data_IF_325566837360
#
_entry.id   IF_325566837360
#
_cell.length_a   1.000
_cell.length_b   1.000
_cell.length_c   1.000
_cell.angle_alpha   90.00
_cell.angle_beta   90.00
_cell.angle_gamma   90.00
#
_symmetry.space_group_name_H-M   'P 1'
#
loop_
_entity.id
_entity.type
_entity.pdbx_description
1 polymer ?
#
# COMPACT_ATOMS: atom_id res chain seq x y z
N UNK A 1 -24.47 -25.51 78.27
CA UNK A 1 -23.40 -26.26 77.71
C UNK A 1 -22.68 -25.56 76.45
N UNK A 2 -21.21 -24.42 76.36
CA UNK A 2 -20.52 -23.88 77.54
C UNK A 2 -20.01 -23.16 76.10
N UNK A 3 -19.73 -21.44 76.34
CA UNK A 3 -19.04 -20.71 76.11
C UNK A 3 -17.45 -20.70 76.19
N UNK A 4 -16.55 -20.27 75.81
CA UNK A 4 -16.27 -19.31 75.36
C UNK A 4 -15.48 -18.48 74.56
N UNK A 5 -14.65 -17.87 74.13
CA UNK A 5 -14.48 -16.22 74.81
C UNK A 5 -13.79 -15.08 73.57
N UNK A 6 -14.27 -14.25 73.35
CA UNK A 6 -12.73 -13.29 72.48
C UNK A 6 -11.69 -12.54 73.77
N UNK A 7 -10.76 -11.85 73.03
CA UNK A 7 -10.88 -10.67 72.57
C UNK A 7 -10.75 -10.17 71.91
N UNK A 8 -11.35 -8.91 71.18
CA UNK A 8 -11.08 -7.39 71.22
C UNK A 8 -9.53 -6.79 70.84
N UNK A 9 -8.92 -5.98 70.06
CA UNK A 9 -10.10 -4.74 69.12
C UNK A 9 -9.66 -4.44 68.58
N UNK A 10 -9.63 -3.01 67.88
CA UNK A 10 -8.95 -1.68 67.23
C UNK A 10 -8.69 -1.62 65.55
N UNK A 11 -9.88 -1.21 65.19
CA UNK A 11 -9.15 -0.23 64.31
C UNK A 11 -8.15 1.50 64.35
N UNK A 12 -7.22 1.26 63.82
CA UNK A 12 -6.91 2.75 63.29
C UNK A 12 -6.48 2.96 61.77
N UNK A 13 -6.96 3.70 60.93
CA UNK A 13 -6.59 4.52 60.45
C UNK A 13 -4.79 4.31 59.88
N UNK A 14 -4.43 4.68 58.45
CA UNK A 14 -3.38 4.03 57.61
C UNK A 14 -2.96 5.30 57.00
N UNK A 15 -3.12 6.68 57.70
CA UNK A 15 -2.60 7.98 56.95
C UNK A 15 -0.91 7.78 56.92
N UNK A 16 -1.26 7.92 55.59
CA UNK A 16 0.75 7.54 55.37
C UNK A 16 1.78 9.23 55.58
N UNK A 17 1.78 8.85 56.88
CA UNK A 17 2.86 9.98 57.63
C UNK A 17 4.39 10.47 56.90
N UNK A 18 4.07 11.64 55.91
CA UNK A 18 4.99 12.34 55.21
C UNK A 18 5.71 12.82 56.90
N UNK A 19 7.26 12.21 56.77
CA UNK A 19 8.43 12.19 57.83
C UNK A 19 9.03 13.69 57.09
N UNK A 20 8.59 15.10 57.60
CA UNK A 20 9.17 16.10 57.83
C UNK A 20 10.43 15.94 58.90
N UNK A 21 11.33 15.76 58.46
CA UNK A 21 12.21 16.18 59.28
C UNK A 21 12.73 17.54 59.32
N UNK A 22 12.31 18.48 60.84
CA UNK A 22 12.09 19.80 61.56
C UNK A 22 13.97 19.63 62.24
N UNK A 23 14.43 20.19 61.66
CA UNK A 23 15.87 20.45 62.18
C UNK A 23 15.78 22.38 62.51
N UNK A 24 17.12 22.50 63.66
CA UNK A 24 16.40 24.03 64.92
C UNK A 24 16.86 25.12 63.57
N UNK A 25 15.92 25.77 64.27
CA UNK A 25 15.98 27.41 63.67
C UNK A 25 17.21 27.91 64.32
N UNK A 26 18.74 28.64 63.63
CA UNK A 26 19.52 28.67 63.46
C UNK A 26 19.40 30.11 63.24
N UNK A 27 19.34 31.72 64.12
CA UNK A 27 19.39 32.64 63.73
C UNK A 27 20.57 33.14 63.21
N UNK A 28 20.50 33.58 61.72
CA UNK A 28 21.63 34.17 61.06
C UNK A 28 20.92 35.97 60.63
N UNK A 29 22.03 36.51 60.90
CA UNK A 29 21.64 38.15 60.80
C UNK A 29 21.95 38.54 59.36
N UNK A 30 21.90 39.93 58.86
CA UNK A 30 21.05 40.28 57.87
C UNK A 30 22.73 40.56 57.31
N UNK A 31 23.14 39.68 56.10
CA UNK A 31 24.21 40.26 55.19
C UNK A 31 24.97 38.97 54.50
N UNK A 32 24.24 38.25 53.63
CA UNK A 32 25.11 37.88 52.33
C UNK A 32 23.81 37.14 51.08
N UNK A 33 23.87 38.00 50.21
CA UNK A 33 23.38 37.73 49.35
C UNK A 33 23.69 36.45 48.35
N UNK A 34 23.97 35.40 49.08
CA UNK A 34 24.63 33.64 48.37
C UNK A 34 23.40 33.36 47.25
N UNK A 35 23.85 33.47 45.98
CA UNK A 35 23.20 32.47 45.53
C UNK A 35 22.18 31.31 45.11
N UNK A 36 20.98 31.29 44.95
CA UNK A 36 20.01 29.93 45.29
C UNK A 36 20.69 29.24 44.54
N UNK A 37 20.34 27.77 45.29
CA UNK A 37 21.03 26.68 44.26
C UNK A 37 19.76 26.66 42.85
N UNK A 38 20.47 26.14 41.84
CA UNK A 38 19.63 26.10 40.43
C UNK A 38 18.54 25.24 41.16
N UNK A 39 17.18 25.30 40.52
CA UNK A 39 16.53 24.30 40.61
C UNK A 39 16.78 22.62 40.16
N UNK A 40 16.35 21.46 40.77
CA UNK A 40 17.08 20.63 40.24
C UNK A 40 16.33 20.52 38.84
N UNK A 41 16.78 20.85 37.67
CA UNK A 41 16.76 20.28 36.39
C UNK A 41 16.39 18.94 36.05
N UNK A 42 15.39 18.49 36.18
CA UNK A 42 14.44 16.83 36.10
C UNK A 42 15.34 16.89 34.63
N UNK A 43 16.04 16.06 34.30
CA UNK A 43 16.82 15.43 33.62
C UNK A 43 15.83 13.87 33.31
N UNK A 44 14.74 14.48 32.47
CA UNK A 44 13.57 13.20 31.77
C UNK A 44 14.18 12.73 30.64
N UNK A 45 15.56 12.25 30.57
CA UNK A 45 16.13 11.71 29.50
C UNK A 45 14.85 10.52 29.13
N UNK A 46 13.99 10.58 28.35
CA UNK A 46 13.16 9.61 27.73
C UNK A 46 13.41 9.04 26.48
N UNK A 47 13.84 7.48 26.59
CA UNK A 47 14.41 6.47 25.66
C UNK A 47 13.80 6.25 24.03
N UNK A 48 14.07 6.25 22.90
CA UNK A 48 13.19 6.10 22.02
C UNK A 48 12.10 4.42 21.81
N UNK A 49 11.68 5.30 21.10
CA UNK A 49 10.56 4.27 20.95
C UNK A 49 11.08 2.76 20.50
N UNK A 50 11.13 1.49 21.10
CA UNK A 50 10.86 0.49 19.91
C UNK A 50 10.55 -0.08 18.81
N UNK A 51 11.48 -0.98 18.22
CA UNK A 51 10.53 -1.74 17.07
C UNK A 51 9.26 -1.95 17.42
N UNK A 52 8.85 -2.95 18.00
CA UNK A 52 7.46 -3.67 18.19
C UNK A 52 6.47 -2.85 19.08
N UNK A 53 6.86 -1.48 19.71
CA UNK A 53 6.09 -0.91 20.01
C UNK A 53 5.21 0.11 18.82
N UNK A 54 6.49 0.49 17.86
CA UNK A 54 6.06 1.12 16.69
C UNK A 54 5.00 0.48 15.95
N UNK A 55 5.43 -1.06 15.69
CA UNK A 55 4.85 -2.01 14.96
C UNK A 55 2.92 -1.75 15.31
N UNK A 56 3.43 -2.43 17.32
CA UNK A 56 2.01 -3.09 18.02
C UNK A 56 1.20 -1.45 17.59
N UNK A 57 1.97 -0.12 17.83
CA UNK A 57 1.15 1.31 17.94
C UNK A 57 0.51 1.69 16.24
N UNK A 58 0.71 1.27 15.14
CA UNK A 58 0.69 1.57 13.77
C UNK A 58 -0.46 0.83 13.52
N UNK A 59 -0.20 -1.01 13.87
CA UNK A 59 -1.42 -1.98 14.08
C UNK A 59 -2.62 -1.36 14.48
N UNK A 60 -2.83 -1.16 15.91
CA UNK A 60 -3.49 -0.74 16.38
C UNK A 60 -4.13 0.60 15.86
N UNK A 61 -3.99 1.48 15.23
CA UNK A 61 -4.22 2.93 14.40
C UNK A 61 -5.19 2.06 13.14
N UNK A 62 -4.62 1.14 12.85
CA UNK A 62 -4.94 0.77 11.05
C UNK A 62 -6.29 0.16 11.65
N UNK A 63 -6.59 -0.69 13.01
CA UNK A 63 -7.33 -1.38 13.37
C UNK A 63 -8.87 -0.16 13.36
N UNK A 64 -8.10 0.77 14.01
CA UNK A 64 -9.42 1.83 14.39
C UNK A 64 -9.54 2.33 13.31
N UNK A 65 -8.64 3.05 11.65
CA UNK A 65 -9.21 3.64 11.07
C UNK A 65 -9.91 2.75 10.20
N UNK A 66 -9.56 1.54 10.05
CA UNK A 66 -10.83 0.17 8.80
C UNK A 66 -12.44 0.46 9.61
N UNK A 67 -12.25 0.17 11.74
CA UNK A 67 -13.55 0.40 11.66
C UNK A 67 -13.90 1.92 11.43
N UNK A 68 -13.53 3.07 11.49
CA UNK A 68 -14.34 4.60 10.54
C UNK A 68 -14.24 4.12 9.44
N UNK A 69 -13.42 3.51 8.50
CA UNK A 69 -14.01 3.48 7.09
C UNK A 69 -15.20 2.49 7.21
N UNK A 70 -15.40 1.66 7.58
CA UNK A 70 -16.92 0.90 7.60
C UNK A 70 -18.18 1.63 8.13
N UNK A 71 -18.09 2.28 9.11
CA UNK A 71 -18.63 3.59 9.48
C UNK A 71 -19.16 4.56 8.92
N UNK A 72 -18.60 5.22 8.27
CA UNK A 72 -18.35 5.97 6.86
C UNK A 72 -18.91 5.16 6.05
N UNK A 73 -19.03 4.63 5.26
CA UNK A 73 -19.28 3.90 4.40
C UNK A 73 -20.57 3.77 4.56
N UNK A 74 -20.64 3.12 5.82
CA UNK A 74 -22.21 2.58 6.20
C UNK A 74 -23.36 3.92 6.19
N UNK A 75 -22.38 5.23 6.59
CA UNK A 75 -23.39 6.33 6.72
C UNK A 75 -23.86 6.54 5.30
N UNK A 76 -22.78 6.85 4.39
CA UNK A 76 -22.90 7.08 3.43
C UNK A 76 -24.35 6.42 2.16
N UNK A 77 -23.90 5.22 2.64
CA UNK A 77 -24.50 4.27 1.88
C UNK A 77 -26.33 4.34 2.39
N UNK A 78 -26.36 4.87 3.65
CA UNK A 78 -27.75 4.89 4.44
C UNK A 78 -27.79 6.25 3.96
N UNK A 79 -27.28 7.06 3.71
CA UNK A 79 -27.76 8.57 3.24
C UNK A 79 -27.77 9.01 1.78
N UNK A 80 -26.84 8.57 0.95
CA UNK A 80 -27.22 8.91 -0.14
C UNK A 80 -27.24 7.51 -1.05
N UNK A 81 -27.89 6.22 -0.75
CA UNK A 81 -27.82 4.83 -1.73
C UNK A 81 -26.44 4.28 -1.66
N UNK A 82 -26.68 3.00 -2.17
CA UNK A 82 -25.34 1.98 -2.66
C UNK A 82 -24.91 2.84 -3.79
N UNK A 83 -25.25 3.11 -5.34
CA UNK A 83 -25.14 3.13 -6.10
C UNK A 83 -23.92 4.37 -5.96
N UNK A 84 -24.19 5.65 -5.01
CA UNK A 84 -22.93 6.63 -4.65
C UNK A 84 -22.07 6.16 -3.71
N UNK A 85 -22.22 5.25 -2.99
CA UNK A 85 -21.26 4.94 -2.19
C UNK A 85 -20.05 3.90 -3.25
N UNK A 86 -20.77 2.88 -4.08
CA UNK A 86 -19.34 2.53 -4.93
C UNK A 86 -18.77 3.35 -5.94
N UNK A 87 -19.80 4.66 -6.69
CA UNK A 87 -19.15 5.32 -7.36
C UNK A 87 -18.09 6.13 -6.74
N UNK A 88 -18.10 6.48 -5.30
CA UNK A 88 -17.09 7.42 -4.44
C UNK A 88 -16.36 6.56 -3.45
N UNK A 89 -16.41 5.18 -3.67
CA UNK A 89 -15.99 4.52 -2.88
C UNK A 89 -14.29 4.88 -2.07
N UNK A 90 -13.33 4.99 -3.43
CA UNK A 90 -12.02 5.60 -2.56
C UNK A 90 -12.10 6.75 -2.51
N UNK A 91 -12.93 7.96 -2.51
CA UNK A 91 -13.35 8.99 -1.70
C UNK A 91 -13.34 8.91 -0.57
N UNK A 92 -14.54 7.74 -0.21
CA UNK A 92 -14.91 7.95 1.25
C UNK A 92 -14.00 7.34 1.98
N UNK A 93 -13.10 6.60 1.42
CA UNK A 93 -11.91 5.85 2.37
C UNK A 93 -10.86 7.00 2.35
N UNK A 94 -10.33 7.65 1.83
CA UNK A 94 -9.91 8.93 1.70
C UNK A 94 -10.00 9.87 2.62
N UNK A 95 -11.16 10.25 2.61
CA UNK A 95 -12.13 11.17 3.74
C UNK A 95 -12.27 10.61 5.03
N UNK A 96 -12.13 9.29 5.40
CA UNK A 96 -12.54 8.61 6.48
C UNK A 96 -10.49 8.60 7.26
N UNK A 97 -9.78 8.39 6.30
CA UNK A 97 -8.41 8.43 6.51
C UNK A 97 -7.88 9.80 6.87
N UNK A 98 -8.29 10.79 6.30
CA UNK A 98 -8.33 12.21 6.45
C UNK A 98 -8.58 12.69 7.52
N UNK A 99 -10.20 12.33 8.13
CA UNK A 99 -10.80 12.64 9.56
C UNK A 99 -10.11 12.07 10.53
N UNK A 100 -9.69 10.39 10.21
CA UNK A 100 -8.87 10.06 11.20
C UNK A 100 -7.26 11.30 11.77
N UNK A 101 -6.86 11.28 10.65
CA UNK A 101 -5.42 11.75 10.99
C UNK A 101 -5.72 13.38 11.14
N UNK A 102 -6.24 13.89 10.68
CA UNK A 102 -7.11 15.48 11.18
C UNK A 102 -7.26 15.24 12.94
N UNK A 103 -8.26 14.89 13.21
CA UNK A 103 -8.54 14.64 14.66
C UNK A 103 -7.85 14.33 15.65
N UNK A 104 -6.31 13.08 15.09
CA UNK A 104 -5.02 13.18 15.63
C UNK A 104 -4.06 13.98 15.54
N UNK A 105 -3.13 13.58 14.75
CA UNK A 105 -2.16 14.48 14.44
C UNK A 105 -2.27 15.49 14.20
N UNK A 106 -3.32 16.63 13.42
CA UNK A 106 -3.28 17.53 12.83
C UNK A 106 -3.33 18.53 13.89
N UNK A 107 -4.44 18.23 14.70
CA UNK A 107 -4.75 18.74 15.92
C UNK A 107 -3.63 18.90 16.99
N UNK A 108 -2.97 17.65 17.05
CA UNK A 108 -1.96 17.47 18.07
C UNK A 108 -1.94 16.78 18.87
N UNK A 109 -3.49 15.91 18.66
CA UNK A 109 -3.33 14.82 19.93
C UNK A 109 -2.62 13.37 19.52
N UNK A 110 -2.60 12.83 20.82
CA UNK A 110 -1.88 11.03 20.09
C UNK A 110 -2.73 10.86 19.27
N UNK A 111 -2.78 9.48 18.31
CA UNK A 111 -3.17 8.74 17.94
C UNK A 111 -3.67 7.65 18.91
N UNK A 112 -4.42 6.93 18.48
CA UNK A 112 -5.10 5.73 19.72
C UNK A 112 -4.12 4.73 20.23
N UNK A 113 -3.27 4.40 18.92
CA UNK A 113 -2.08 2.95 18.87
C UNK A 113 -0.95 4.20 19.54
N UNK A 114 -0.46 5.38 19.46
CA UNK A 114 0.25 6.33 19.98
C UNK A 114 0.06 6.10 21.53
N UNK A 115 -1.32 6.43 22.08
CA UNK A 115 -1.42 6.27 23.43
C UNK A 115 -1.81 4.58 23.78
N UNK A 116 -1.71 3.88 23.11
CA UNK A 116 -1.69 2.36 23.33
C UNK A 116 -0.57 2.00 23.97
N UNK A 117 0.36 2.48 23.16
CA UNK A 117 1.96 1.61 23.39
C UNK A 117 2.78 2.83 24.28
N UNK A 118 1.91 4.07 24.52
CA UNK A 118 2.71 4.56 25.57
C UNK A 118 4.07 5.77 25.04
N UNK A 119 3.32 5.94 23.38
CA UNK A 119 4.51 6.60 22.57
C UNK A 119 4.28 7.87 22.36
N UNK A 120 4.85 8.80 21.86
CA UNK A 120 4.27 10.07 21.01
C UNK A 120 5.28 10.73 19.96
N UNK A 121 4.66 11.59 19.11
CA UNK A 121 5.88 11.92 18.41
C UNK A 121 6.75 12.89 18.39
N UNK A 122 7.75 12.97 18.26
CA UNK A 122 8.86 14.05 18.08
C UNK A 122 9.45 14.97 17.31
N UNK A 123 10.00 15.65 16.74
CA UNK A 123 10.95 16.23 15.78
C UNK A 123 12.24 15.45 16.08
N UNK A 124 12.75 15.13 14.99
CA UNK A 124 14.35 14.09 15.25
C UNK A 124 14.99 15.12 15.45
N UNK A 125 15.33 16.31 15.15
CA UNK A 125 16.70 17.40 15.62
C UNK A 125 16.23 18.34 16.43
N UNK A 126 15.17 18.05 16.77
CA UNK A 126 14.57 19.27 18.05
C UNK A 126 14.32 18.47 19.16
N UNK A 127 13.55 17.36 19.54
CA UNK A 127 13.62 16.47 20.59
C UNK A 127 12.00 17.01 20.89
N UNK A 128 11.47 18.09 20.18
CA UNK A 128 10.12 19.00 20.78
C UNK A 128 9.27 18.28 20.00
N UNK A 129 7.73 18.23 20.29
CA UNK A 129 6.51 18.63 19.24
C UNK A 129 7.05 18.74 18.39
N UNK A 130 6.13 18.20 17.65
CA UNK A 130 6.45 18.37 15.75
C UNK A 130 5.45 19.44 15.77
N UNK A 131 6.03 19.99 14.37
CA UNK A 131 5.40 21.85 14.48
C UNK A 131 4.10 21.88 13.53
N UNK A 132 2.87 22.43 13.59
CA UNK A 132 1.76 21.82 12.33
C UNK A 132 1.94 22.08 11.09
N UNK A 133 3.33 22.22 10.56
CA UNK A 133 3.51 22.37 9.09
C UNK A 133 4.24 20.90 8.75
N UNK A 134 5.31 20.08 9.90
CA UNK A 134 5.59 19.05 9.83
C UNK A 134 4.22 18.08 10.13
N UNK A 135 3.49 18.56 10.45
CA UNK A 135 2.25 17.53 10.99
C UNK A 135 1.11 17.54 9.68
N UNK A 136 1.28 18.65 8.96
CA UNK A 136 0.32 18.47 7.75
C UNK A 136 0.97 17.63 6.71
N UNK A 137 2.50 17.94 6.59
CA UNK A 137 2.89 17.34 5.34
C UNK A 137 2.79 15.70 5.58
N UNK A 138 2.76 14.96 7.13
CA UNK A 138 2.50 13.70 7.16
C UNK A 138 1.27 13.40 7.17
N UNK A 139 0.40 14.10 6.98
CA UNK A 139 -0.77 13.83 6.84
C UNK A 139 -0.69 14.11 5.30
N UNK A 140 -0.34 14.73 4.71
CA UNK A 140 -0.89 15.03 3.03
C UNK A 140 0.18 13.75 2.37
N UNK A 141 1.24 13.70 3.20
CA UNK A 141 2.19 12.16 2.41
C UNK A 141 1.19 11.19 2.37
N UNK A 142 0.84 10.72 3.75
CA UNK A 142 0.56 9.40 4.34
C UNK A 142 -1.25 9.52 3.51
N UNK A 143 -1.52 10.05 3.48
CA UNK A 143 -3.05 10.10 2.94
C UNK A 143 -3.58 10.84 1.44
N UNK A 144 -2.89 11.84 1.39
CA UNK A 144 -3.24 12.49 -0.21
C UNK A 144 -2.41 11.83 -1.17
N UNK A 145 -0.99 11.53 -1.15
CA UNK A 145 -0.43 11.83 -2.41
C UNK A 145 -0.57 9.95 -2.65
N UNK A 146 -1.08 8.63 -2.36
CA UNK A 146 -1.03 7.39 -2.34
C UNK A 146 -2.20 7.82 -3.80
N UNK A 147 -3.38 8.76 -2.96
CA UNK A 147 -5.03 9.30 -3.75
C UNK A 147 -4.53 9.68 -5.22
N UNK A 148 -3.89 10.85 -4.76
CA UNK A 148 -3.15 11.76 -6.34
C UNK A 148 -2.26 10.64 -7.45
N UNK A 149 -1.64 10.11 -6.63
CA UNK A 149 -1.01 9.28 -7.57
C UNK A 149 -1.82 8.19 -8.16
N UNK A 150 -2.85 7.79 -7.48
CA UNK A 150 -3.70 6.52 -8.21
C UNK A 150 -4.73 7.11 -9.44
N UNK A 151 -5.18 8.28 -8.94
CA UNK A 151 -5.95 9.35 -9.54
C UNK A 151 -4.91 9.85 -11.14
N UNK A 152 -3.96 10.24 -10.85
CA UNK A 152 -3.00 10.52 -11.92
C UNK A 152 -2.35 10.10 -12.52
N UNK A 153 -2.37 8.68 -12.09
CA UNK A 153 -1.50 7.48 -13.04
C UNK A 153 -3.21 7.02 -13.97
N UNK A 154 -4.12 7.23 -13.66
CA UNK A 154 -4.97 6.78 -13.93
C UNK A 154 -5.27 7.75 -15.82
N UNK A 155 -5.28 8.74 -15.04
CA UNK A 155 -5.58 10.05 -16.18
C UNK A 155 -4.10 10.17 -17.36
N UNK A 156 -2.92 9.95 -17.15
CA UNK A 156 -1.91 10.07 -17.40
C UNK A 156 -1.91 8.95 -18.03
N UNK A 157 -2.68 7.33 -18.07
CA UNK A 157 -2.91 6.68 -18.92
C UNK A 157 -3.37 6.96 -19.94
N UNK A 158 -4.99 7.38 -19.76
CA UNK A 158 -5.79 7.76 -20.42
C UNK A 158 -5.66 8.53 -21.26
N UNK A 159 -4.85 9.84 -21.39
CA UNK A 159 -4.05 10.77 -22.07
C UNK A 159 -3.16 10.24 -23.49
N UNK A 160 -2.25 9.29 -22.46
CA UNK A 160 -1.25 8.55 -23.34
C UNK A 160 -1.56 7.37 -24.06
N UNK A 161 -2.94 7.24 -24.01
CA UNK A 161 -3.30 6.20 -24.94
C UNK A 161 -3.14 6.61 -26.15
N UNK A 162 -2.60 5.90 -27.16
CA UNK A 162 -2.30 6.08 -28.66
C UNK A 162 -3.65 5.80 -29.02
N UNK A 163 -4.00 6.94 -29.44
CA UNK A 163 -5.34 6.49 -30.74
C UNK A 163 -5.43 5.16 -31.50
N UNK A 164 -6.23 4.74 -31.41
CA UNK A 164 -5.69 3.42 -32.16
C UNK A 164 -5.99 4.27 -33.95
N UNK A 165 -5.28 3.66 -34.62
CA UNK A 165 -4.98 3.67 -36.22
C UNK A 165 -6.48 3.81 -36.51
N UNK A 166 -7.41 5.20 -37.11
CA UNK A 166 -8.79 4.98 -37.77
C UNK A 166 -8.29 4.45 -38.72
N UNK A 167 -9.07 2.36 -38.98
CA UNK A 167 -9.09 2.28 -40.07
C UNK A 167 -9.99 3.44 -40.98
N UNK A 168 -9.32 4.07 -41.80
CA UNK A 168 -9.74 4.84 -42.90
C UNK A 168 -10.64 4.05 -43.54
N UNK A 169 -12.04 3.24 -43.58
CA UNK A 169 -12.85 3.33 -44.79
C UNK A 169 -12.94 4.08 -45.97
N UNK A 170 -11.87 4.03 -46.77
CA UNK A 170 -12.01 4.76 -47.80
C UNK A 170 -12.36 4.58 -48.56
N UNK A 171 -14.41 5.27 -48.65
CA UNK A 171 -14.73 5.51 -49.41
C UNK A 171 -14.66 7.06 -50.07
N UNK A 172 -14.26 6.59 -51.17
CA UNK A 172 -14.28 7.97 -52.47
C UNK A 172 -15.09 8.82 -52.07
N UNK A 173 -14.43 10.33 -51.80
CA UNK A 173 -15.59 11.30 -51.66
C UNK A 173 -14.69 12.57 -52.36
N UNK A 174 -14.60 12.85 -53.60
CA UNK A 174 -13.86 13.94 -53.96
C UNK A 174 -14.56 15.09 -53.64
N UNK A 175 -13.70 15.99 -53.21
CA UNK A 175 -13.95 17.48 -52.79
C UNK A 175 -13.93 18.16 -51.35
N UNK A 176 -12.83 17.87 -51.06
CA UNK A 176 -12.66 19.23 -49.53
C UNK A 176 -11.62 20.40 -49.52
N UNK A 177 -11.99 21.16 -50.40
CA UNK A 177 -11.58 22.31 -50.20
C UNK A 177 -10.19 22.84 -48.73
N UNK A 178 -9.17 23.20 -49.42
CA UNK A 178 -8.25 24.58 -48.78
C UNK A 178 -8.71 25.15 -47.91
N UNK A 179 -8.63 24.42 -46.98
CA UNK A 179 -8.81 24.93 -45.37
C UNK A 179 -7.33 24.92 -43.87
N UNK A 180 -6.31 26.11 -43.97
CA UNK A 180 -5.86 26.41 -43.16
C UNK A 180 -4.94 24.98 -42.13
N UNK A 181 -3.93 24.66 -42.57
CA UNK A 181 -2.70 23.81 -41.88
C UNK A 181 -1.60 25.15 -40.91
N UNK A 182 -2.10 25.66 -39.69
CA UNK A 182 -1.53 25.86 -38.90
C UNK A 182 -0.40 25.67 -38.79
N UNK A 183 0.92 25.70 -38.36
CA UNK A 183 2.14 24.96 -38.30
C UNK A 183 2.37 24.73 -36.79
N UNK A 184 1.70 23.71 -36.41
CA UNK A 184 2.22 22.90 -35.05
C UNK A 184 3.53 22.78 -34.64
N UNK A 185 4.06 23.90 -34.03
CA UNK A 185 5.07 24.21 -33.39
C UNK A 185 5.93 22.64 -32.76
N UNK A 186 6.67 22.35 -33.70
CA UNK A 186 7.29 21.07 -33.76
C UNK A 186 8.15 21.17 -31.89
N UNK A 187 7.85 20.12 -30.88
CA UNK A 187 8.56 20.26 -29.85
C UNK A 187 10.06 19.59 -30.22
N UNK A 188 10.85 20.55 -29.38
CA UNK A 188 12.48 20.04 -29.69
C UNK A 188 13.22 18.63 -29.90
N UNK A 189 13.58 17.71 -30.38
CA UNK A 189 14.68 16.76 -30.38
C UNK A 189 14.12 16.12 -29.33
N UNK A 190 15.09 17.24 -28.41
CA UNK A 190 15.58 16.58 -26.47
C UNK A 190 14.33 16.83 -25.79
N UNK A 191 13.05 17.38 -26.02
CA UNK A 191 11.70 16.82 -25.86
C UNK A 191 11.23 15.50 -25.75
N UNK A 192 11.35 15.62 -27.49
CA UNK A 192 11.18 13.56 -28.14
C UNK A 192 11.91 12.83 -26.83
N UNK A 193 13.89 13.31 -27.15
CA UNK A 193 14.40 11.74 -26.81
C UNK A 193 14.00 11.85 -25.05
N UNK A 194 13.91 12.83 -24.44
CA UNK A 194 13.05 12.81 -22.92
C UNK A 194 12.12 12.26 -22.85
N UNK A 195 10.89 12.34 -23.61
CA UNK A 195 9.73 12.05 -23.29
C UNK A 195 9.72 10.18 -23.65
N UNK A 196 10.45 10.03 -24.99
CA UNK A 196 10.35 8.25 -24.64
C UNK A 196 11.09 7.68 -23.99
N UNK A 197 12.63 8.36 -23.77
CA UNK A 197 13.44 8.16 -22.45
C UNK A 197 12.50 7.97 -21.28
N UNK A 198 11.16 8.77 -20.61
CA UNK A 198 10.37 8.47 -19.89
C UNK A 198 9.35 7.71 -19.93
N UNK A 199 9.17 7.32 -20.97
CA UNK A 199 7.87 6.67 -21.29
C UNK A 199 8.03 5.37 -21.35
N UNK A 200 9.41 4.92 -21.77
CA UNK A 200 10.50 3.46 -21.38
C UNK A 200 10.67 3.47 -20.34
N UNK A 201 11.21 4.01 -19.62
CA UNK A 201 11.88 4.01 -18.44
C UNK A 201 11.25 4.18 -17.07
N UNK A 202 10.36 5.17 -17.11
CA UNK A 202 8.82 5.23 -16.16
C UNK A 202 8.02 4.04 -15.84
N UNK A 203 7.64 3.22 -16.62
CA UNK A 203 6.60 2.05 -16.49
C UNK A 203 7.63 1.00 -15.18
N UNK A 204 8.83 0.87 -16.03
CA UNK A 204 9.80 0.06 -15.25
C UNK A 204 10.62 0.36 -13.94
N UNK A 205 10.38 1.69 -13.36
CA UNK A 205 11.22 2.00 -12.24
C UNK A 205 10.03 2.30 -11.55
N UNK A 206 8.54 2.44 -12.03
CA UNK A 206 7.37 2.15 -11.20
C UNK A 206 7.04 1.20 -10.78
N UNK A 207 7.31 0.01 -11.23
CA UNK A 207 7.13 -1.33 -10.99
C UNK A 207 7.68 -1.60 -10.05
N UNK A 208 9.38 -1.45 -10.50
CA UNK A 208 10.38 -1.64 -9.48
C UNK A 208 10.29 -1.05 -8.06
N UNK A 209 9.75 0.12 -7.78
CA UNK A 209 9.81 1.44 -6.76
C UNK A 209 8.73 0.50 -5.88
N UNK A 210 7.43 0.58 -6.64
CA UNK A 210 6.31 -0.50 -5.99
C UNK A 210 6.57 -1.63 -5.37
N UNK A 211 7.02 -2.61 -6.04
CA UNK A 211 7.32 -3.71 -5.75
C UNK A 211 9.08 -4.25 -4.44
N UNK A 212 9.66 -3.45 -4.62
CA UNK A 212 11.14 -3.69 -3.75
C UNK A 212 11.04 -2.85 -3.03
N UNK A 213 10.55 -0.85 -3.10
CA UNK A 213 10.64 -0.17 -2.72
C UNK A 213 9.85 0.18 -0.96
N UNK A 214 9.31 -0.73 -0.53
CA UNK A 214 8.28 -0.41 0.38
C UNK A 214 9.20 -1.78 1.50
N UNK A 215 9.32 -3.16 0.96
CA UNK A 215 10.00 -3.97 1.26
C UNK A 215 11.76 -3.42 1.94
N UNK A 216 12.48 -2.87 1.27
CA UNK A 216 13.53 -1.84 1.14
C UNK A 216 13.60 -0.83 2.70
N UNK A 217 12.50 -0.08 2.41
CA UNK A 217 12.25 1.00 3.83
C UNK A 217 12.05 0.25 4.77
N UNK A 218 11.43 -0.84 5.25
CA UNK A 218 10.97 -1.91 6.13
C UNK A 218 12.38 -2.56 6.43
N UNK A 219 13.44 -3.21 5.88
CA UNK A 219 14.03 -3.98 6.32
C UNK A 219 15.31 -2.87 6.93
N UNK A 220 15.43 -0.95 5.90
CA UNK A 220 15.83 -0.25 7.18
C UNK A 220 15.03 0.33 8.55
N UNK A 221 13.80 -0.19 8.25
CA UNK A 221 13.36 0.46 9.37
C UNK A 221 13.58 -1.33 10.62
N UNK A 222 13.55 -2.30 10.35
CA UNK A 222 14.06 -3.02 11.12
C UNK A 222 15.42 -2.88 11.94
N UNK A 223 16.50 -2.91 11.09
CA UNK A 223 17.72 -2.51 11.10
C UNK A 223 17.90 -1.21 12.14
N UNK A 224 17.53 -0.21 12.00
CA UNK A 224 17.53 0.83 12.63
C UNK A 224 16.36 1.71 13.86
N UNK A 225 15.60 1.19 13.64
CA UNK A 225 13.95 1.41 14.61
C UNK A 225 13.62 2.84 14.47
N UNK A 226 14.13 3.63 13.92
CA UNK A 226 13.68 4.99 13.88
C UNK A 226 12.40 5.37 12.94
N UNK A 227 12.17 5.19 11.87
CA UNK A 227 11.09 5.27 10.97
C UNK A 227 10.41 4.01 10.59
N UNK A 228 8.87 3.93 10.69
CA UNK A 228 7.95 2.87 10.59
C UNK A 228 7.29 3.13 8.66
N UNK A 229 7.38 4.41 8.85
CA UNK A 229 6.04 5.01 7.47
C UNK A 229 7.13 6.03 6.61
N UNK A 230 7.22 5.69 5.41
CA UNK A 230 7.51 6.78 4.35
C UNK A 230 7.70 8.15 5.03
N UNK A 231 6.18 8.41 4.85
CA UNK A 231 5.73 9.68 5.48
C UNK A 231 6.65 10.13 6.78
N UNK A 232 6.91 9.28 7.64
CA UNK A 232 7.42 9.52 8.89
C UNK A 232 9.27 9.99 8.59
N UNK A 233 9.58 8.94 7.62
CA UNK A 233 11.46 9.37 7.35
C UNK A 233 11.27 10.97 6.96
N UNK A 234 10.22 11.29 5.65
CA UNK A 234 10.26 12.69 5.28
C UNK A 234 10.32 13.60 5.54
N UNK A 235 9.40 13.43 6.60
CA UNK A 235 9.25 14.70 7.42
C UNK A 235 9.72 14.69 8.86
N UNK A 236 10.76 13.98 8.73
CA UNK A 236 11.67 13.35 10.49
C UNK A 236 10.88 13.25 11.67
N UNK A 237 9.50 12.74 11.65
CA UNK A 237 8.85 12.68 12.83
C UNK A 237 9.40 11.25 13.72
N UNK A 238 9.61 10.79 14.86
CA UNK A 238 10.26 10.00 15.29
C UNK A 238 9.66 10.12 16.96
N UNK A 239 9.51 8.83 17.54
CA UNK A 239 8.70 8.35 18.51
C UNK A 239 10.02 8.16 19.48
N UNK A 240 9.42 8.83 20.65
CA UNK A 240 9.67 8.57 22.48
C UNK A 240 8.65 7.72 23.34
N UNK A 241 9.06 6.97 24.28
CA UNK A 241 8.04 6.36 25.38
C UNK A 241 8.12 7.92 26.05
N UNK A 242 6.57 8.03 26.74
CA UNK A 242 6.18 8.87 27.56
C UNK A 242 6.20 8.96 29.38
N UNK A 243 6.79 7.10 29.17
CA UNK A 243 7.14 6.77 30.78
C UNK A 243 8.92 6.32 30.72
N UNK A 244 9.27 6.04 32.26
CA UNK A 244 10.38 5.53 31.81
C UNK A 244 10.62 4.18 32.30
N UNK A 245 11.09 2.87 31.35
CA UNK A 245 10.91 1.99 31.29
C UNK A 245 11.65 1.63 33.06
N UNK A 246 10.60 0.02 33.40
CA UNK A 246 10.92 -0.80 34.44
C UNK A 246 12.38 -1.57 34.11
N UNK A 247 13.32 -1.58 35.13
CA UNK A 247 14.14 -2.41 35.06
C UNK A 247 13.78 -3.39 34.95
N UNK A 248 14.01 -4.58 33.98
CA UNK A 248 13.72 -5.67 33.37
C UNK A 248 12.99 -5.87 32.37
N UNK A 249 12.35 -4.96 31.78
CA UNK A 249 11.76 -4.25 30.15
C UNK A 249 12.68 -4.55 29.26
N UNK A 250 12.36 -5.83 28.79
CA UNK A 250 13.77 -6.37 27.90
C UNK A 250 12.99 -5.16 26.34
N UNK A 251 14.07 -4.85 25.72
CA UNK A 251 13.44 -4.13 24.41
C UNK A 251 14.11 -5.45 23.61
N UNK A 252 13.35 -6.39 23.15
CA UNK A 252 13.41 -6.82 22.03
C UNK A 252 13.37 -6.35 20.82
N UNK A 253 14.75 -5.96 19.91
CA UNK A 253 14.53 -5.86 18.54
C UNK A 253 14.32 -6.70 17.79
N UNK A 254 13.47 -5.99 16.93
CA UNK A 254 13.06 -7.30 15.30
C UNK A 254 14.26 -6.93 14.44
N UNK A 255 15.92 -6.78 14.69
CA UNK A 255 16.51 -7.11 14.03
C UNK A 255 16.59 -7.92 13.14
N UNK A 256 16.94 -9.38 13.62
CA UNK A 256 16.48 -10.45 12.83
C UNK A 256 15.38 -10.55 11.72
N UNK A 257 14.46 -9.91 12.24
CA UNK A 257 13.21 -9.88 10.61
C UNK A 257 14.07 -9.23 9.99
N UNK A 258 15.01 -7.87 10.13
CA UNK A 258 15.35 -7.20 8.88
C UNK A 258 16.21 -8.20 8.10
N UNK A 259 16.97 -8.63 8.94
CA UNK A 259 17.91 -10.18 8.05
C UNK A 259 17.18 -10.97 7.17
N UNK A 260 16.09 -11.56 7.80
CA UNK A 260 15.13 -12.10 6.68
C UNK A 260 14.60 -11.57 5.71
N UNK A 261 14.26 -10.44 5.56
CA UNK A 261 13.65 -9.31 4.46
C UNK A 261 14.89 -9.32 3.51
N UNK A 262 16.02 -8.89 4.33
CA UNK A 262 16.97 -8.68 3.43
C UNK A 262 17.82 -10.15 2.28
N UNK A 263 16.93 -11.09 2.85
CA UNK A 263 17.33 -12.35 2.11
C UNK A 263 16.23 -12.75 1.60
N UNK A 264 14.78 -12.05 1.39
CA UNK A 264 13.64 -12.51 1.19
C UNK A 264 14.33 -11.15 -0.31
N UNK A 265 14.88 -10.00 -0.54
CA UNK A 265 14.69 -9.44 -1.25
C UNK A 265 16.20 -9.87 -2.24
N UNK A 266 16.93 -10.33 -1.65
CA UNK A 266 18.02 -11.19 -2.22
C UNK A 266 17.46 -12.28 -2.97
N UNK A 267 16.76 -12.99 -2.56
CA UNK A 267 15.75 -14.10 -3.37
C UNK A 267 15.44 -13.46 -4.77
N UNK A 268 14.53 -12.59 -3.90
CA UNK A 268 13.48 -12.11 -4.97
C UNK A 268 14.38 -10.96 -6.19
N UNK A 269 15.30 -10.87 -6.02
CA UNK A 269 16.30 -9.77 -7.09
C UNK A 269 17.00 -10.76 -7.67
N UNK A 270 17.70 -12.06 -7.40
CA UNK A 270 17.87 -13.62 -7.97
C UNK A 270 16.93 -13.85 -8.78
N UNK A 271 15.89 -13.96 -8.57
CA UNK A 271 14.66 -14.34 -9.31
C UNK A 271 14.30 -13.83 -10.77
N UNK A 272 14.70 -12.75 -9.89
CA UNK A 272 13.93 -11.61 -11.34
C UNK A 272 15.15 -11.18 -12.17
N UNK A 273 16.88 -11.20 -11.80
CA UNK A 273 17.53 -11.48 -12.93
C UNK A 273 17.59 -12.63 -14.14
N UNK A 274 16.81 -13.92 -13.31
CA UNK A 274 16.95 -15.00 -13.84
C UNK A 274 15.79 -14.87 -15.40
N UNK A 275 14.69 -14.19 -14.69
CA UNK A 275 13.93 -13.91 -15.63
C UNK A 275 14.28 -13.40 -16.87
N UNK A 276 14.83 -11.98 -16.64
CA UNK A 276 15.43 -10.94 -17.40
C UNK A 276 16.21 -12.00 -18.53
N UNK A 277 17.29 -12.85 -17.63
CA UNK A 277 18.27 -13.86 -18.66
C UNK A 277 17.44 -14.74 -19.38
N UNK A 278 16.40 -15.49 -18.99
CA UNK A 278 15.82 -16.26 -19.64
C UNK A 278 15.15 -15.66 -20.69
N UNK A 279 14.36 -14.38 -20.58
CA UNK A 279 13.66 -13.38 -21.92
C UNK A 279 15.09 -13.08 -22.89
N UNK A 280 16.16 -12.63 -22.21
CA UNK A 280 17.36 -12.70 -23.27
C UNK A 280 17.52 -13.49 -24.38
N UNK A 281 17.83 -14.72 -23.75
CA UNK A 281 17.73 -15.80 -24.39
C UNK A 281 16.84 -16.18 -25.58
N UNK A 282 15.67 -16.21 -25.00
CA UNK A 282 14.35 -16.05 -25.75
C UNK A 282 14.39 -15.30 -27.08
N UNK A 283 14.48 -14.42 -26.97
CA UNK A 283 14.50 -12.83 -27.84
C UNK A 283 15.98 -13.36 -28.91
N UNK A 284 17.30 -13.84 -28.33
CA UNK A 284 18.46 -14.14 -29.07
C UNK A 284 18.38 -14.83 -30.19
N UNK A 285 17.36 -16.36 -29.38
CA UNK A 285 17.21 -17.53 -29.92
C UNK A 285 15.67 -17.15 -31.40
N UNK A 286 14.98 -16.10 -30.81
CA UNK A 286 13.98 -15.58 -31.90
C UNK A 286 14.53 -15.25 -33.58
N UNK A 287 15.93 -14.23 -32.86
CA UNK A 287 16.30 -13.55 -33.73
C UNK A 287 17.42 -14.24 -34.39
N UNK A 288 17.99 -15.74 -33.81
CA UNK A 288 18.44 -16.53 -35.18
C UNK A 288 18.03 -16.88 -35.75
N UNK A 289 16.59 -17.99 -35.64
CA UNK A 289 15.66 -18.08 -36.15
C UNK A 289 15.56 -17.15 -37.54
N UNK A 290 14.62 -15.75 -37.33
CA UNK A 290 14.71 -14.94 -38.23
C UNK A 290 15.56 -14.81 -39.16
N UNK A 291 16.57 -14.37 -38.96
CA UNK A 291 18.17 -14.75 -39.35
C UNK A 291 17.99 -15.94 -40.56
N UNK A 292 17.93 -16.63 -40.27
CA UNK A 292 18.17 -18.18 -40.60
C UNK A 292 17.40 -18.55 -42.11
N UNK A 293 16.44 -17.77 -42.28
CA UNK A 293 15.24 -17.95 -43.57
C UNK A 293 15.79 -16.96 -44.45
N UNK A 294 16.76 -16.43 -44.33
CA UNK A 294 17.30 -15.14 -45.49
C UNK A 294 18.03 -15.26 -46.44
N UNK A 295 18.22 -16.89 -46.47
CA UNK A 295 19.16 -17.06 -47.67
C UNK A 295 18.45 -18.51 -48.62
N UNK A 296 17.22 -18.47 -48.90
CA UNK A 296 16.19 -19.37 -49.65
C UNK A 296 15.48 -18.81 -50.74
N UNK A 297 15.29 -17.09 -50.94
CA UNK A 297 14.83 -16.98 -52.32
C UNK A 297 15.17 -15.71 -52.87
N UNK A 298 15.69 -15.80 -53.82
CA UNK A 298 16.02 -14.67 -54.67
C UNK A 298 15.16 -15.25 -56.24
N UNK A 299 14.04 -14.32 -56.08
CA UNK A 299 12.88 -14.09 -57.13
C UNK A 299 12.04 -13.38 -57.02
N UNK A 300 12.11 -12.19 -57.74
CA UNK A 300 11.44 -10.96 -57.73
C UNK A 300 9.93 -10.98 -58.02
N UNK A 301 9.16 -9.91 -57.48
CA UNK A 301 9.27 -8.67 -57.18
C UNK A 301 7.78 -7.84 -56.54
N UNK A 302 8.06 -7.01 -56.26
CA UNK A 302 6.60 -5.84 -56.29
C UNK A 302 6.21 -5.69 -54.43
N UNK A 303 6.61 -4.49 -53.79
CA UNK A 303 5.33 -3.96 -53.05
C UNK A 303 4.98 -4.31 -51.87
N UNK A 304 4.59 -3.49 -50.78
CA UNK A 304 3.57 -3.71 -49.61
C UNK A 304 4.27 -3.89 -48.40
N UNK A 305 4.60 -2.61 -47.89
CA UNK A 305 4.19 -1.92 -46.38
C UNK A 305 5.12 -2.72 -45.14
N UNK A 306 5.77 -1.90 -44.70
CA UNK A 306 6.44 -2.36 -43.14
C UNK A 306 5.65 -1.22 -42.75
N UNK A 307 4.52 -1.95 -42.02
CA UNK A 307 3.51 -1.93 -41.35
C UNK A 307 2.98 -2.74 -39.75
N UNK A 308 3.83 -4.08 -39.71
CA UNK A 308 3.21 -4.88 -39.17
C UNK A 308 4.32 -5.16 -37.79
N UNK A 309 5.00 -4.63 -37.44
CA UNK A 309 5.80 -5.17 -36.00
C UNK A 309 5.27 -4.70 -34.89
N UNK A 310 4.45 -3.77 -35.11
CA UNK A 310 4.01 -3.22 -33.28
C UNK A 310 2.48 -4.26 -33.06
N UNK A 311 1.95 -5.48 -33.95
CA UNK A 311 0.58 -5.74 -33.50
C UNK A 311 1.32 -7.52 -32.09
N UNK A 312 2.20 -7.65 -32.19
CA UNK A 312 2.97 -8.88 -31.79
C UNK A 312 2.88 -8.93 -30.20
N UNK A 313 3.19 -7.38 -29.64
CA UNK A 313 3.22 -6.86 -28.00
C UNK A 313 1.62 -7.07 -27.71
N UNK A 314 0.63 -6.31 -28.23
CA UNK A 314 -0.71 -6.51 -27.75
C UNK A 314 -1.27 -8.13 -27.79
N UNK A 315 -0.99 -9.17 -29.08
CA UNK A 315 -1.61 -10.42 -29.12
C UNK A 315 -0.91 -11.30 -28.13
N UNK A 316 -0.11 -10.65 -27.74
CA UNK A 316 0.29 -11.26 -25.84
C UNK A 316 -0.02 -11.30 -24.74
N UNK A 317 -0.97 -9.94 -24.31
CA UNK A 317 -1.57 -9.25 -23.15
C UNK A 317 -3.28 -9.84 -23.68
N UNK A 318 -3.59 -9.70 -25.38
CA UNK A 318 -4.52 -10.49 -25.43
C UNK A 318 -5.19 -11.75 -25.01
N UNK A 319 -3.95 -12.69 -25.89
CA UNK A 319 -3.90 -13.61 -25.64
C UNK A 319 -3.57 -14.26 -24.49
N UNK A 320 -2.99 -13.55 -23.22
CA UNK A 320 -3.41 -13.84 -21.89
C UNK A 320 -4.15 -13.48 -21.26
N UNK A 321 -4.93 -12.11 -21.39
CA UNK A 321 -6.24 -12.30 -21.08
C UNK A 321 -7.69 -13.02 -21.53
N UNK A 322 -7.47 -13.57 -22.85
CA UNK A 322 -8.31 -14.52 -23.10
C UNK A 322 -7.77 -16.43 -22.35
N UNK A 323 -6.43 -15.98 -22.62
CA UNK A 323 -6.29 -17.50 -21.78
C UNK A 323 -6.65 -17.56 -19.93
N UNK A 324 -6.73 -16.21 -19.31
CA UNK A 324 -7.46 -15.92 -18.05
C UNK A 324 -8.88 -16.34 -17.93
N UNK A 325 -9.71 -15.82 -19.05
CA UNK A 325 -11.09 -15.80 -19.45
C UNK A 325 -11.59 -17.16 -19.63
N UNK A 326 -10.21 -18.16 -20.24
CA UNK A 326 -10.81 -19.73 -20.21
C UNK A 326 -10.11 -20.56 -19.11
N UNK A 327 -9.50 -20.21 -17.99
CA UNK A 327 -9.28 -20.74 -16.97
C UNK A 327 -10.13 -21.20 -15.77
N UNK A 328 -10.57 -22.43 -15.26
CA UNK A 328 -11.35 -22.36 -14.22
C UNK A 328 -11.30 -21.94 -12.93
N UNK A 329 -11.67 -21.26 -12.15
CA UNK A 329 -11.58 -21.16 -10.86
C UNK A 329 -11.30 -22.08 -9.94
N UNK A 330 -11.95 -23.10 -10.17
CA UNK A 330 -11.56 -24.22 -8.63
C UNK A 330 -10.42 -24.67 -9.33
N UNK A 331 -9.71 -25.30 -10.27
CA UNK A 331 -8.57 -26.03 -10.77
C UNK A 331 -7.80 -25.20 -11.07
N UNK A 332 -7.99 -24.08 -11.39
CA UNK A 332 -6.93 -23.05 -12.08
C UNK A 332 -6.54 -23.49 -13.32
N UNK A 333 -6.90 -25.06 -13.92
CA UNK A 333 -6.29 -25.50 -15.66
C UNK A 333 -7.63 -24.90 -16.72
N UNK A 334 -7.11 -24.27 -17.91
CA UNK A 334 -8.14 -24.61 -18.77
C UNK A 334 -9.20 -25.32 -18.56
N UNK A 335 -10.28 -24.31 -18.27
CA UNK A 335 -11.72 -24.88 -18.86
C UNK A 335 -11.87 -26.49 -19.74
N UNK A 336 -12.12 -27.58 -19.45
CA UNK A 336 -12.72 -29.05 -19.99
C UNK A 336 -14.00 -28.80 -19.69
N UNK A 337 -15.07 -29.12 -20.47
CA UNK A 337 -16.04 -29.41 -20.32
C UNK A 337 -16.65 -28.02 -19.98
N UNK A 338 -16.81 -27.23 -20.30
CA UNK A 338 -17.40 -25.72 -19.89
C UNK A 338 -18.66 -25.57 -19.31
N UNK A 339 -19.05 -25.78 -18.54
CA UNK A 339 -20.16 -25.45 -17.43
C UNK A 339 -20.50 -24.46 -17.01
N UNK A 340 -21.89 -23.27 -17.54
CA UNK A 340 -22.42 -22.28 -17.19
C UNK A 340 -23.36 -22.59 -15.63
N UNK A 341 -23.13 -21.60 -14.56
CA UNK A 341 -24.40 -21.73 -13.56
C UNK A 341 -24.95 -20.89 -14.11
N UNK A 342 -26.72 -20.67 -13.45
CA UNK A 342 -27.88 -19.94 -13.60
C UNK A 342 -27.29 -18.28 -13.81
N UNK A 343 -26.37 -18.07 -13.18
CA UNK A 343 -25.79 -16.54 -12.70
C UNK A 343 -24.79 -16.27 -13.58
N UNK A 344 -24.53 -17.33 -14.71
CA UNK A 344 -23.42 -16.95 -15.76
C UNK A 344 -22.24 -17.47 -15.94
N UNK A 345 -21.64 -17.43 -14.52
CA UNK A 345 -20.22 -18.31 -14.26
C UNK A 345 -19.74 -19.37 -14.83
N UNK A 346 -18.77 -19.86 -15.03
CA UNK A 346 -18.33 -20.45 -15.88
C UNK A 346 -16.82 -21.44 -15.62
N UNK A 347 -17.23 -22.64 -15.25
CA UNK A 347 -16.71 -23.73 -14.66
C UNK A 347 -16.62 -24.75 -15.74
N UNK A 348 -15.59 -25.72 -14.82
CA UNK A 348 -15.47 -27.25 -15.83
C UNK A 348 -16.25 -28.09 -15.04
N UNK A 349 -16.98 -28.95 -15.83
CA UNK A 349 -18.66 -29.72 -15.28
C UNK A 349 -17.98 -30.56 -14.51
N UNK A 350 -16.96 -30.82 -13.98
CA UNK A 350 -16.39 -31.62 -13.24
C UNK A 350 -16.21 -30.72 -11.51
N UNK A 351 -15.40 -29.65 -11.68
CA UNK A 351 -15.29 -29.07 -10.37
C UNK A 351 -16.25 -28.41 -9.85
N UNK A 352 -17.38 -27.96 -10.78
CA UNK A 352 -18.90 -27.27 -10.22
C UNK A 352 -19.57 -28.25 -9.54
N UNK A 353 -19.76 -29.59 -10.12
CA UNK A 353 -20.54 -30.55 -9.73
C UNK A 353 -20.40 -31.18 -8.58
N UNK A 354 -19.07 -31.20 -8.23
CA UNK A 354 -18.50 -31.60 -7.38
C UNK A 354 -18.90 -30.58 -5.57
N UNK A 355 -18.36 -29.69 -6.25
CA UNK A 355 -18.77 -27.76 -5.57
C UNK A 355 -20.25 -28.05 -5.22
N UNK A 356 -21.28 -28.03 -5.98
CA UNK A 356 -22.06 -27.77 -5.84
C UNK A 356 -23.21 -28.76 -4.71
N UNK A 357 -22.30 -30.49 -5.28
CA UNK A 357 -22.84 -31.52 -4.05
C UNK A 357 -22.83 -30.81 -2.78
N UNK A 358 -21.56 -30.30 -2.28
CA UNK A 358 -21.11 -30.14 -1.06
C UNK A 358 -21.93 -28.89 -0.17
N UNK A 359 -22.06 -27.62 -1.54
CA UNK A 359 -22.59 -26.15 -1.29
C UNK A 359 -22.99 -25.74 -2.00
N UNK A 360 -25.08 -26.12 -2.60
CA UNK A 360 -25.14 -25.66 -3.81
C UNK A 360 -25.54 -24.02 -3.70
N UNK A 361 -24.11 -23.49 -3.89
CA UNK A 361 -23.74 -21.90 -4.28
C UNK A 361 -23.40 -21.60 -5.37
N UNK A 362 -22.83 -20.91 -6.03
CA UNK A 362 -22.13 -20.56 -6.77
C UNK A 362 -20.87 -20.17 -6.12
N UNK A 363 -19.51 -20.61 -6.62
CA UNK A 363 -17.99 -20.20 -5.66
C UNK A 363 -18.11 -18.34 -6.09
N UNK A 364 -18.88 -18.14 -7.02
CA UNK A 364 -18.09 -16.71 -7.18
C UNK A 364 -18.82 -15.42 -6.77
N UNK A 365 -20.43 -15.46 -6.87
CA UNK A 365 -21.39 -14.86 -6.14
C UNK A 365 -22.54 -15.35 -5.38
N UNK A 366 -22.11 -16.70 -4.66
CA UNK A 366 -22.55 -17.55 -3.45
C UNK A 366 -24.38 -17.64 -3.77
N UNK A 367 -24.78 -17.01 -5.16
CA UNK A 367 -26.03 -17.14 -5.64
C UNK A 367 -26.53 -18.57 -5.89
N UNK A 368 -27.54 -19.37 -5.12
CA UNK A 368 -28.05 -20.65 -4.90
C UNK A 368 -28.40 -21.50 -6.36
N UNK A 369 -27.47 -22.59 -6.60
CA UNK A 369 -27.48 -22.99 -7.38
C UNK A 369 -27.97 -24.70 -7.50
N UNK A 370 -28.98 -25.35 -8.20
CA UNK A 370 -28.98 -26.65 -8.28
C UNK A 370 -28.82 -27.46 -8.94
N UNK A 371 -27.87 -28.63 -8.93
CA UNK A 371 -27.25 -29.33 -9.99
C UNK A 371 -28.11 -29.50 -11.29
N UNK A 372 -29.07 -29.80 -11.32
CA UNK A 372 -30.04 -29.61 -12.46
C UNK A 372 -30.00 -28.83 -13.35
N UNK A 373 -29.73 -27.25 -12.63
CA UNK A 373 -29.53 -25.99 -13.42
C UNK A 373 -28.21 -25.70 -14.20
N UNK A 374 -27.53 -26.79 -14.33
CA UNK A 374 -26.40 -26.31 -14.78
C UNK A 374 -26.20 -27.11 -16.21
N UNK A 375 -25.50 -25.51 -17.10
CA UNK A 375 -25.58 -26.02 -18.29
C UNK A 375 -24.28 -25.98 -18.73
N UNK A 376 -23.95 -27.22 -19.46
CA UNK A 376 -22.89 -27.46 -20.39
C UNK A 376 -22.84 -26.81 -21.78
N UNK A 377 -21.77 -25.76 -21.74
CA UNK A 377 -21.62 -25.49 -23.37
C UNK A 377 -20.86 -25.71 -24.12
N UNK A 378 -20.95 -26.35 -24.90
CA UNK A 378 -20.45 -26.82 -26.37
C UNK A 378 -19.62 -25.86 -27.18
N UNK A 379 -18.74 -25.51 -27.06
CA UNK A 379 -18.35 -25.10 -28.40
C UNK A 379 -17.58 -25.24 -29.34
N UNK A 380 -18.26 -25.32 -30.34
CA UNK A 380 -17.63 -25.89 -31.67
C UNK A 380 -16.41 -24.92 -32.03
N UNK A 381 -15.09 -25.60 -32.36
CA UNK A 381 -14.07 -25.33 -32.39
C UNK A 381 -14.06 -25.50 -33.85
N UNK A 382 -14.22 -24.22 -34.58
CA UNK A 382 -14.34 -24.18 -36.35
C UNK A 382 -13.14 -23.70 -36.69
#
# INVERSE_FOLDING_TARGET
MSTPSQPSSNSADRSHTAVANTAPVAAAGPGAQGNAPPPPRFNLSLPSASQPDIIRANQKDSYYQQILKEQVKDAVREIFGSRTQHMYLTEVEVFSDLCYYTLTTLLGTQTLGEEYCDIMQINSSSGTFPSLPRRSALVFWHVLIPYIYSKGAQELRRRTKPHPPQRHHQGHRLNATLSDVEPKKEPSAAMIKLKTFVHNWLPTFQTFFKTHGHSAHLAVFYFFGAYYSFSKRVTGIRYIFNRKLSPGEERSGYEVLGVLIVIQLAIQLYQWRRQLAAEAQEKVSAAALAAGNTLGEKGATLGLDQEEEEEEEEDFQQTTAQANVRKCTLCLDPRTNTTATPCGHLFCWTCIREWCQNKPECPLCRQHVQLSALLPIYTKLY
#
